data_IF_028698438191
#
_entry.id   IF_028698438191
#
_cell.length_a   1.000
_cell.length_b   1.000
_cell.length_c   1.000
_cell.angle_alpha   90.00
_cell.angle_beta   90.00
_cell.angle_gamma   90.00
#
_symmetry.space_group_name_H-M   'P 1'
#
loop_
_entity.id
_entity.type
_entity.pdbx_description
1 polymer ?
#
# COMPACT_ATOMS: atom_id res chain seq x y z
N UNK A 1 -30.04 7.35 -6.23
CA UNK A 1 -28.41 8.18 -6.16
C UNK A 1 -27.99 7.69 -5.12
N UNK A 2 -26.72 6.75 -5.12
CA UNK A 2 -25.98 6.12 -3.81
C UNK A 2 -25.39 7.66 -2.92
N UNK A 3 -25.10 7.66 -1.80
CA UNK A 3 -24.34 8.51 -1.46
C UNK A 3 -22.84 9.05 -2.22
N UNK A 4 -21.86 8.15 -2.43
CA UNK A 4 -21.08 8.49 -3.21
C UNK A 4 -21.26 9.12 -4.88
N UNK A 5 -22.20 8.76 -5.31
CA UNK A 5 -22.30 9.28 -6.77
C UNK A 5 -23.11 10.42 -6.44
N UNK A 6 -24.01 11.36 -5.11
CA UNK A 6 -24.38 12.59 -4.72
C UNK A 6 -23.04 13.31 -5.02
N UNK A 7 -21.97 13.17 -3.95
CA UNK A 7 -20.98 13.75 -3.73
C UNK A 7 -20.45 13.70 -4.60
N UNK A 8 -19.91 12.93 -5.65
CA UNK A 8 -19.65 13.30 -6.77
C UNK A 8 -19.96 14.24 -8.16
N UNK A 9 -21.68 14.09 -8.15
CA UNK A 9 -22.22 15.28 -8.50
C UNK A 9 -22.05 16.64 -8.28
N UNK A 10 -21.84 16.75 -6.79
CA UNK A 10 -21.90 17.93 -5.87
C UNK A 10 -20.66 18.73 -6.28
N UNK A 11 -19.49 17.47 -6.52
CA UNK A 11 -17.54 18.67 -6.25
C UNK A 11 -17.67 18.93 -7.95
N UNK A 12 -17.46 20.43 -7.71
CA UNK A 12 -16.63 20.93 -9.46
C UNK A 12 -15.37 20.08 -9.72
N UNK A 13 -14.96 20.58 -10.67
CA UNK A 13 -13.93 19.48 -11.67
C UNK A 13 -12.99 20.18 -10.92
N UNK A 14 -12.42 21.43 -10.54
CA UNK A 14 -11.42 22.38 -9.42
C UNK A 14 -10.91 20.88 -8.64
N UNK A 15 -12.14 20.85 -7.54
CA UNK A 15 -12.35 19.69 -6.59
C UNK A 15 -11.80 18.51 -6.87
N UNK A 16 -12.34 18.07 -7.91
CA UNK A 16 -11.75 16.34 -8.23
C UNK A 16 -10.86 16.44 -8.42
N UNK A 17 -10.34 17.44 -9.53
CA UNK A 17 -8.88 17.19 -9.52
C UNK A 17 -7.73 17.61 -8.40
N UNK A 18 -8.46 18.02 -7.31
CA UNK A 18 -7.47 18.66 -6.43
C UNK A 18 -7.36 17.38 -5.33
N UNK A 19 -8.17 16.51 -5.34
CA UNK A 19 -8.73 15.27 -4.74
C UNK A 19 -7.38 14.48 -5.27
N UNK A 20 -7.19 14.09 -6.46
CA UNK A 20 -6.22 13.11 -6.96
C UNK A 20 -4.47 14.28 -6.78
N UNK A 21 -4.91 15.36 -6.93
CA UNK A 21 -3.68 15.75 -6.73
C UNK A 21 -2.22 15.81 -5.35
N UNK A 22 -3.31 15.47 -4.81
CA UNK A 22 -3.13 15.89 -2.72
C UNK A 22 -2.72 16.89 -2.87
N UNK A 23 -2.57 17.36 -1.50
CA UNK A 23 -2.56 18.96 -1.04
C UNK A 23 -1.12 18.88 0.00
N UNK A 24 -0.52 17.76 -0.09
CA UNK A 24 0.80 17.01 -0.02
C UNK A 24 1.43 15.83 -0.17
N UNK A 25 2.92 15.50 0.14
CA UNK A 25 3.09 14.41 -0.22
C UNK A 25 2.81 13.35 0.34
N UNK A 26 1.58 13.61 1.21
CA UNK A 26 1.00 12.24 2.09
C UNK A 26 -0.53 12.46 2.64
N UNK A 27 -0.59 13.70 2.07
CA UNK A 27 -2.32 14.06 2.08
C UNK A 27 -3.26 14.57 0.76
N UNK A 28 -4.15 13.66 0.90
CA UNK A 28 -5.08 14.10 -0.08
C UNK A 28 -5.85 15.73 -0.04
N UNK A 29 -6.29 16.31 -0.51
CA UNK A 29 -6.97 17.42 -0.52
C UNK A 29 -8.41 17.60 0.51
N UNK A 30 -9.10 18.10 1.31
CA UNK A 30 -10.13 18.37 2.05
C UNK A 30 -11.10 18.92 1.54
N UNK A 31 -12.24 18.56 1.09
CA UNK A 31 -13.05 19.40 0.65
C UNK A 31 -14.27 19.73 1.56
N UNK A 32 -14.37 20.83 2.43
CA UNK A 32 -15.00 21.13 3.73
C UNK A 32 -16.36 21.27 3.58
N UNK A 33 -16.67 22.04 2.60
CA UNK A 33 -17.84 21.89 1.87
C UNK A 33 -19.00 21.15 1.71
N UNK A 34 -18.32 20.36 1.25
CA UNK A 34 -19.20 18.59 1.73
C UNK A 34 -18.78 17.72 2.29
N UNK A 35 -17.91 18.40 3.68
CA UNK A 35 -17.80 17.40 5.00
C UNK A 35 -16.75 15.99 3.96
N UNK A 36 -16.02 15.72 3.33
CA UNK A 36 -14.62 15.00 2.47
C UNK A 36 -13.52 15.46 3.43
N UNK A 37 -12.99 14.55 4.41
CA UNK A 37 -12.02 14.89 5.41
C UNK A 37 -10.83 15.10 4.41
N UNK A 38 -9.52 15.60 5.13
CA UNK A 38 -8.31 15.20 4.54
C UNK A 38 -7.97 13.55 5.03
N UNK A 39 -7.64 12.85 4.16
CA UNK A 39 -6.81 11.78 4.24
C UNK A 39 -5.85 11.68 4.38
N UNK A 40 -4.70 11.35 5.18
CA UNK A 40 -3.35 11.03 5.70
C UNK A 40 -2.66 9.70 5.33
N UNK A 41 -1.92 9.63 4.36
CA UNK A 41 -1.05 8.10 3.94
C UNK A 41 0.22 8.62 4.57
N UNK A 42 0.58 7.31 5.15
CA UNK A 42 2.33 7.14 5.72
C UNK A 42 3.05 5.45 4.94
N UNK A 43 3.87 5.60 4.27
CA UNK A 43 4.72 4.62 3.80
C UNK A 43 5.22 3.63 4.94
N UNK A 44 5.74 2.78 4.79
CA UNK A 44 6.25 1.71 5.71
C UNK A 44 5.57 -0.16 5.52
N UNK A 45 5.74 -0.97 4.68
CA UNK A 45 5.20 -1.47 4.79
C UNK A 45 6.04 -3.05 5.69
N UNK A 46 7.05 -2.74 6.08
CA UNK A 46 7.78 -2.96 7.68
C UNK A 46 7.53 -2.07 8.74
N UNK A 47 6.80 -1.51 8.92
CA UNK A 47 6.92 -0.24 9.80
C UNK A 47 6.48 0.80 9.55
N UNK A 48 5.75 1.65 9.76
CA UNK A 48 4.97 2.61 9.48
C UNK A 48 5.87 4.10 9.70
N UNK A 49 6.49 4.71 8.98
CA UNK A 49 7.20 5.67 8.68
C UNK A 49 6.43 7.38 9.03
N UNK A 50 5.15 7.11 9.38
CA UNK A 50 4.60 8.03 9.76
C UNK A 50 5.31 9.64 8.67
N UNK A 51 4.97 10.84 9.20
CA UNK A 51 5.76 11.76 8.44
C UNK A 51 7.42 11.88 9.09
N UNK A 52 8.08 11.58 7.65
CA UNK A 52 9.72 11.78 7.84
C UNK A 52 10.19 13.01 7.86
N UNK A 53 9.66 14.10 8.23
CA UNK A 53 10.09 15.33 8.78
C UNK A 53 10.07 15.51 10.00
N UNK A 54 8.90 14.55 11.08
CA UNK A 54 8.98 15.28 12.15
C UNK A 54 9.74 13.90 12.95
N UNK A 55 10.60 13.14 12.73
CA UNK A 55 11.65 12.43 13.26
C UNK A 55 10.75 11.50 14.04
N UNK A 56 9.92 10.77 14.15
CA UNK A 56 9.05 9.95 14.35
C UNK A 56 9.83 8.70 14.26
N UNK A 57 9.84 7.69 15.60
CA UNK A 57 10.34 6.11 15.63
C UNK A 57 9.39 5.46 15.10
N UNK A 58 9.89 4.15 14.57
CA UNK A 58 9.15 3.54 14.16
C UNK A 58 9.73 2.23 13.69
N UNK A 59 8.92 1.23 14.71
CA UNK A 59 9.67 -0.40 14.68
C UNK A 59 9.84 -0.71 13.43
N UNK A 60 10.96 -1.66 13.06
CA UNK A 60 11.81 -2.43 12.46
C UNK A 60 10.72 -3.72 12.15
N UNK A 61 9.76 -4.18 11.83
CA UNK A 61 9.49 -5.50 11.38
C UNK A 61 10.18 -6.28 10.40
N UNK A 62 10.17 -7.81 10.23
CA UNK A 62 11.22 -8.57 9.65
C UNK A 62 10.36 -8.13 7.96
N UNK A 63 11.13 -8.19 6.86
CA UNK A 63 10.63 -7.96 5.95
C UNK A 63 10.38 -8.71 5.39
N UNK A 64 9.14 -8.46 4.27
CA UNK A 64 7.95 -9.21 3.51
C UNK A 64 8.61 -10.42 2.90
N UNK A 65 10.10 -10.47 2.88
CA UNK A 65 10.67 -11.95 2.12
C UNK A 65 11.11 -13.35 3.04
N UNK A 66 11.32 -11.94 4.35
CA UNK A 66 11.51 -12.97 5.79
C UNK A 66 10.25 -13.77 6.43
N UNK A 67 9.00 -12.78 5.97
CA UNK A 67 7.65 -13.22 6.75
C UNK A 67 7.46 -14.19 5.92
N UNK A 68 7.46 -14.12 4.28
CA UNK A 68 7.18 -15.48 3.71
C UNK A 68 7.52 -16.62 3.81
N UNK A 69 9.39 -16.51 4.10
CA UNK A 69 9.87 -17.98 4.10
C UNK A 69 9.43 -18.47 5.92
N UNK A 70 8.37 -18.04 6.25
CA UNK A 70 7.81 -18.58 7.70
C UNK A 70 6.39 -19.47 7.16
N UNK A 71 6.10 -19.21 5.92
CA UNK A 71 4.59 -19.69 5.86
C UNK A 71 3.54 -19.76 6.20
N UNK A 72 3.32 -18.92 7.22
CA UNK A 72 2.31 -18.23 8.31
C UNK A 72 1.78 -17.36 8.31
N UNK A 73 0.84 -17.68 7.96
CA UNK A 73 -0.35 -16.66 7.38
C UNK A 73 -0.80 -15.86 8.77
N UNK A 74 -1.15 -16.70 9.57
CA UNK A 74 -1.53 -16.02 11.07
C UNK A 74 -0.30 -15.23 11.46
N UNK A 75 0.91 -15.34 11.67
CA UNK A 75 1.82 -14.62 11.94
C UNK A 75 1.89 -13.41 11.16
N UNK A 76 1.52 -13.32 9.88
CA UNK A 76 1.68 -12.94 9.19
C UNK A 76 0.24 -11.29 9.07
N UNK A 77 -0.54 -11.78 9.81
CA UNK A 77 -1.88 -11.13 9.93
C UNK A 77 -1.71 -10.51 11.47
N UNK A 78 -0.91 -11.08 12.64
CA UNK A 78 -0.21 -10.14 13.82
C UNK A 78 0.79 -8.95 13.39
N UNK A 79 1.58 -9.18 12.83
CA UNK A 79 2.82 -8.72 12.65
C UNK A 79 1.96 -7.31 11.73
N UNK A 80 0.94 -7.54 10.80
CA UNK A 80 0.41 -6.89 10.41
C UNK A 80 -0.41 -5.53 10.99
N UNK A 81 -0.92 -6.25 11.52
CA UNK A 81 -1.85 -5.78 12.80
C UNK A 81 -0.77 -4.59 13.85
N UNK A 82 0.09 -5.44 14.27
CA UNK A 82 0.69 -4.39 14.78
C UNK A 82 1.32 -3.55 14.20
N UNK A 83 1.52 -3.33 12.60
CA UNK A 83 2.10 -1.89 11.76
C UNK A 83 1.12 -0.99 11.82
N UNK A 84 -0.09 -1.55 11.55
CA UNK A 84 -1.63 -1.05 11.76
C UNK A 84 -1.77 -0.21 12.89
N UNK A 85 -1.34 -0.71 14.12
CA UNK A 85 -1.42 0.45 15.46
C UNK A 85 -0.50 1.35 15.27
N UNK A 86 0.73 0.96 14.78
CA UNK A 86 1.74 1.86 14.67
C UNK A 86 1.54 2.93 13.48
N UNK A 87 0.92 2.67 12.49
CA UNK A 87 0.01 3.80 11.35
C UNK A 87 -0.97 4.41 11.99
N UNK A 88 -1.34 3.86 12.76
CA UNK A 88 -2.91 4.69 13.68
C UNK A 88 -2.62 5.53 14.83
N UNK A 89 -1.53 5.33 15.43
CA UNK A 89 -0.38 6.27 16.38
C UNK A 89 -0.10 7.08 15.69
N UNK A 90 0.34 7.11 14.32
CA UNK A 90 0.77 8.28 13.49
C UNK A 90 -0.38 9.34 13.06
N UNK A 91 -1.87 9.17 13.77
CA UNK A 91 -2.53 9.63 12.77
C UNK A 91 -2.50 9.26 11.33
N UNK A 92 -2.39 7.98 10.58
CA UNK A 92 -2.48 7.68 9.39
C UNK A 92 -4.02 7.24 8.66
N UNK A 93 -4.57 7.56 8.44
CA UNK A 93 -5.56 6.95 7.55
C UNK A 93 -5.40 5.41 6.45
N UNK A 94 -4.36 5.66 5.79
CA UNK A 94 -3.94 4.60 4.80
C UNK A 94 -1.85 4.00 5.32
N UNK A 95 -2.11 2.92 5.02
CA UNK A 95 -0.43 2.47 4.83
C UNK A 95 -0.48 2.06 3.44
N UNK A 96 0.77 2.80 3.05
CA UNK A 96 1.32 2.06 1.87
C UNK A 96 1.62 1.13 2.08
N UNK A 97 1.10 -0.03 1.66
CA UNK A 97 1.28 -1.61 2.00
C UNK A 97 0.72 -3.10 1.99
N UNK A 98 0.57 -3.93 2.01
CA UNK A 98 1.87 -4.73 1.58
C UNK A 98 2.43 -4.46 0.16
N UNK A 99 3.91 -5.02 -0.21
CA UNK A 99 4.22 -5.11 -1.14
C UNK A 99 4.19 -6.46 -1.95
N UNK A 100 3.31 -6.18 -3.29
CA UNK A 100 3.15 -7.59 -3.73
C UNK A 100 3.38 -7.97 -5.07
N UNK A 101 4.72 -7.25 -5.58
CA UNK A 101 5.39 -7.13 -7.17
C UNK A 101 6.39 -8.74 -6.66
N UNK A 102 6.35 -8.94 -7.75
CA UNK A 102 6.94 -10.78 -7.82
C UNK A 102 8.44 -10.51 -7.73
N UNK A 103 9.44 -11.69 -7.42
CA UNK A 103 10.36 -12.28 -7.55
C UNK A 103 11.08 -12.50 -8.78
N UNK A 104 10.88 -11.98 -9.90
CA UNK A 104 11.25 -12.50 -11.21
C UNK A 104 12.81 -12.55 -11.56
N UNK A 105 13.47 -11.61 -10.50
CA UNK A 105 15.37 -11.48 -11.40
C UNK A 105 15.60 -11.09 -9.73
N UNK A 106 16.94 -11.94 -9.89
CA UNK A 106 17.58 -11.64 -7.98
C UNK A 106 17.93 -10.05 -8.05
N UNK A 107 18.08 -9.33 -9.32
CA UNK A 107 18.61 -8.17 -9.49
C UNK A 107 16.97 -7.23 -9.38
N UNK A 108 16.33 -7.45 -8.92
CA UNK A 108 14.85 -6.44 -8.69
C UNK A 108 15.18 -4.97 -7.89
N UNK A 109 15.67 -5.16 -7.11
CA UNK A 109 16.71 -3.94 -6.44
C UNK A 109 15.34 -3.45 -5.10
N UNK A 110 14.23 -4.40 -5.14
CA UNK A 110 13.59 -4.18 -3.74
C UNK A 110 12.76 -5.54 -3.45
N UNK A 111 13.22 -6.62 -3.69
CA UNK A 111 12.68 -8.23 -3.53
C UNK A 111 12.67 -8.17 -1.94
N UNK A 112 13.22 -7.15 -1.36
CA UNK A 112 13.63 -7.26 0.04
C UNK A 112 12.32 -7.08 1.03
N UNK A 113 11.40 -6.44 0.25
CA UNK A 113 10.01 -5.74 0.75
C UNK A 113 8.81 -6.58 0.13
N UNK A 114 9.00 -7.46 -0.79
CA UNK A 114 8.16 -8.59 -1.75
C UNK A 114 8.03 -10.06 -0.80
N UNK A 115 7.15 -10.35 -1.11
CA UNK A 115 6.94 -12.00 -0.26
C UNK A 115 7.71 -13.02 -1.44
N UNK A 116 7.67 -13.14 -2.49
CA UNK A 116 7.70 -14.54 -3.17
C UNK A 116 7.88 -14.18 -4.77
N UNK A 117 8.34 -14.95 -5.08
CA UNK A 117 8.51 -15.41 -6.84
C UNK A 117 6.69 -15.89 -7.21
N UNK A 118 6.54 -16.79 -5.88
CA UNK A 118 5.27 -17.34 -5.92
C UNK A 118 3.96 -16.77 -6.01
N UNK A 119 3.00 -16.40 -7.19
CA UNK A 119 1.73 -15.38 -6.98
C UNK A 119 0.65 -16.06 -5.83
N UNK A 120 0.47 -17.24 -5.82
CA UNK A 120 -0.25 -17.97 -4.53
C UNK A 120 0.28 -17.52 -3.59
N UNK A 121 1.27 -17.70 -3.07
CA UNK A 121 1.98 -17.36 -1.48
C UNK A 121 1.73 -15.96 -1.62
N UNK A 122 2.08 -15.30 -2.74
CA UNK A 122 2.04 -13.77 -2.11
C UNK A 122 0.91 -13.20 -1.87
N UNK A 123 -0.07 -14.15 -2.48
CA UNK A 123 -1.75 -13.12 -2.47
C UNK A 123 -2.23 -14.17 -1.03
N UNK A 124 -1.74 -15.00 -0.77
CA UNK A 124 -2.21 -15.62 0.38
C UNK A 124 -1.56 -14.62 1.55
N UNK A 125 -0.63 -14.36 1.68
CA UNK A 125 0.06 -13.31 2.55
C UNK A 125 0.05 -12.42 2.74
N UNK A 126 -0.07 -11.68 1.36
CA UNK A 126 -0.94 -10.22 1.50
C UNK A 126 -2.39 -9.93 2.04
N UNK A 127 -3.25 -11.15 1.50
CA UNK A 127 -4.33 -10.94 2.23
C UNK A 127 -4.24 -10.63 3.82
N UNK A 128 -3.91 -11.52 4.36
CA UNK A 128 -3.58 -11.71 5.66
C UNK A 128 -2.70 -10.32 6.28
N UNK A 129 -1.95 -9.80 5.34
CA UNK A 129 -1.47 -8.66 6.00
C UNK A 129 -2.37 -7.62 6.08
N UNK A 130 -3.58 -7.59 4.61
CA UNK A 130 -4.41 -6.50 4.62
C UNK A 130 -5.42 -7.27 5.69
N UNK A 131 -5.55 -8.00 6.23
CA UNK A 131 -6.97 -8.14 7.32
C UNK A 131 -5.83 -7.37 8.29
N UNK A 132 -5.43 -7.61 9.16
CA UNK A 132 -3.97 -7.31 9.98
C UNK A 132 -4.20 -6.04 10.19
N UNK A 133 -3.69 -5.37 9.34
CA UNK A 133 -3.80 -3.37 8.81
C UNK A 133 -5.15 -3.08 9.09
N UNK A 134 -6.32 -3.63 8.71
CA UNK A 134 -7.37 -3.21 8.24
C UNK A 134 -8.42 -3.47 9.92
N UNK A 135 -7.94 -4.60 10.70
CA UNK A 135 -8.71 -4.69 11.55
C UNK A 135 -8.46 -3.78 12.89
N UNK A 136 -7.90 -3.26 12.67
CA UNK A 136 -7.61 -1.83 13.74
C UNK A 136 -7.80 -0.27 12.86
N UNK A 137 -8.42 -0.30 11.85
CA UNK A 137 -9.04 0.97 11.30
C UNK A 137 -8.52 1.73 10.61
N UNK A 138 -7.38 0.50 9.63
CA UNK A 138 -6.35 1.75 9.01
C UNK A 138 -6.53 0.81 7.55
N UNK A 139 -6.61 1.44 6.57
CA UNK A 139 -6.76 0.82 5.32
C UNK A 139 -4.97 0.56 4.44
N UNK A 140 -5.04 -0.75 4.08
CA UNK A 140 -4.20 -0.73 3.40
C UNK A 140 -4.12 -0.72 2.02
N UNK A 141 -2.90 -0.31 0.95
CA UNK A 141 -3.11 0.30 -0.18
C UNK A 141 -1.53 -0.69 -0.81
N UNK A 142 -2.35 -1.87 -1.41
CA UNK A 142 -1.26 -2.80 -2.25
C UNK A 142 -0.59 -2.55 -2.99
N UNK A 143 0.66 -2.43 -3.24
CA UNK A 143 1.51 -1.90 -4.27
C UNK A 143 2.99 -2.58 -4.70
N UNK A 144 3.21 -2.32 -6.28
CA UNK A 144 3.15 -1.37 -6.93
C UNK A 144 2.24 -1.93 -7.88
N UNK A 145 1.10 -1.52 -7.80
CA UNK A 145 0.24 -2.32 -9.03
C UNK A 145 0.12 -1.42 -10.46
N UNK A 146 0.89 -2.06 -11.73
CA UNK A 146 1.02 -3.75 -11.69
C UNK A 146 2.47 -3.58 -12.25
N UNK A 147 3.58 -4.71 -11.75
CA UNK A 147 4.52 -5.14 -12.73
C UNK A 147 5.75 -3.85 -12.07
N UNK A 148 6.03 -4.00 -11.18
CA UNK A 148 7.32 -3.19 -10.79
C UNK A 148 8.11 -4.09 -10.11
N UNK A 149 8.76 -4.97 -10.56
CA UNK A 149 9.54 -6.02 -10.77
C UNK A 149 11.00 -6.09 -10.69
N UNK A 150 11.38 -4.83 -10.74
CA UNK A 150 12.57 -4.14 -11.19
C UNK A 150 12.64 -2.55 -11.13
N UNK A 151 13.47 -1.89 -10.38
CA UNK A 151 14.34 -1.00 -10.01
C UNK A 151 15.41 -0.04 -11.18
N UNK A 152 15.39 -0.84 -12.08
CA UNK A 152 16.48 -0.17 -13.46
C UNK A 152 15.72 0.62 -14.04
N UNK A 153 16.06 1.95 -14.01
CA UNK A 153 15.42 2.98 -15.20
C UNK A 153 13.68 3.09 -14.92
N UNK A 154 13.16 2.72 -13.00
CA UNK A 154 11.73 2.80 -12.68
C UNK A 154 10.87 3.84 -13.25
N UNK A 155 11.56 4.94 -13.88
CA UNK A 155 10.77 6.12 -13.93
C UNK A 155 10.70 6.00 -15.61
N UNK A 156 11.36 5.22 -16.21
CA UNK A 156 11.28 5.45 -17.83
C UNK A 156 11.21 4.04 -18.65
N UNK A 157 11.27 2.93 -17.91
CA UNK A 157 11.01 1.54 -18.08
C UNK A 157 9.47 1.08 -18.37
N UNK A 158 9.42 0.51 -19.62
CA UNK A 158 7.84 -0.19 -19.38
C UNK A 158 7.72 -1.21 -19.14
N UNK A 159 7.33 -1.85 -18.16
CA UNK A 159 6.78 -3.04 -18.03
C UNK A 159 6.20 -3.75 -18.84
N UNK A 160 6.30 -4.35 -20.13
CA UNK A 160 5.84 -5.45 -20.81
C UNK A 160 5.03 -6.09 -20.41
N UNK A 161 3.88 -6.23 -19.95
CA UNK A 161 3.13 -8.13 -19.88
C UNK A 161 2.34 -8.35 -20.79
N UNK A 162 2.19 -9.37 -21.26
CA UNK A 162 1.20 -9.94 -21.88
C UNK A 162 -0.29 -10.04 -21.08
N UNK A 163 -1.20 -10.22 -21.75
CA UNK A 163 -2.62 -10.67 -21.17
C UNK A 163 -2.80 -11.47 -20.01
N UNK A 164 -2.61 -12.29 -20.70
CA UNK A 164 -2.63 -13.35 -20.15
C UNK A 164 -1.38 -14.16 -18.93
N UNK A 165 -0.46 -13.37 -19.23
CA UNK A 165 0.50 -13.79 -17.98
C UNK A 165 0.25 -12.44 -16.80
N UNK A 166 -0.60 -11.10 -17.23
CA UNK A 166 -1.47 -10.12 -16.45
C UNK A 166 -2.52 -10.63 -15.36
N UNK A 167 -3.41 -11.62 -16.38
CA UNK A 167 -4.40 -12.26 -15.49
C UNK A 167 -4.18 -13.20 -14.59
N UNK A 168 -2.77 -14.32 -15.42
CA UNK A 168 -2.47 -15.23 -13.95
C UNK A 168 -1.26 -15.03 -13.17
N UNK A 169 -0.60 -14.03 -13.28
CA UNK A 169 0.05 -13.54 -12.22
C UNK A 169 0.24 -12.59 -11.37
N UNK A 170 -0.79 -11.57 -11.87
CA UNK A 170 -0.81 -10.24 -11.40
C UNK A 170 -2.13 -9.88 -10.78
N UNK A 171 -2.97 -10.39 -11.17
CA UNK A 171 -4.33 -10.02 -10.68
C UNK A 171 -5.52 -11.25 -9.74
#
# INVERSE_FOLDING_TARGET
MDRIEKLISELTLEEKVSILSGSSAWHTTAIPRLNIPRVKMTDGPIGARGDSVSGETSACFPSASCLSSTWDKELVEEIARSIGLEAKSKDADVLLGPTINLHRHPLGGRHFECYSEDPILTGVLASSYVKGVQSVGVSACLKHFVGNDTEYQRHFVSSNIDERTLRELYL
#
